data_IF_275737219385
#
_entry.id   IF_275737219385
#
_cell.length_a   1.000
_cell.length_b   1.000
_cell.length_c   1.000
_cell.angle_alpha   90.00
_cell.angle_beta   90.00
_cell.angle_gamma   90.00
#
_symmetry.space_group_name_H-M   'P 1'
#
loop_
_entity.id
_entity.type
_entity.pdbx_description
1 polymer ?
#
# COMPACT_ATOMS: atom_id res chain seq x y z
N UNK A 1 78.40 7.55 -12.38
CA UNK A 1 77.00 7.83 -13.02
C UNK A 1 75.76 6.62 -12.30
N UNK A 2 74.88 6.46 -10.80
CA UNK A 2 74.40 5.87 -10.38
C UNK A 2 73.74 5.38 -11.62
N UNK A 3 72.40 4.18 -11.88
CA UNK A 3 71.63 3.86 -12.44
C UNK A 3 70.19 4.22 -11.55
N UNK A 4 69.53 5.26 -12.05
CA UNK A 4 68.38 5.48 -11.79
C UNK A 4 66.68 4.54 -11.73
N UNK A 5 66.70 4.22 -10.10
CA UNK A 5 65.43 3.32 -9.91
C UNK A 5 64.26 3.78 -10.55
N UNK A 6 63.77 2.66 -11.60
CA UNK A 6 62.57 3.22 -12.06
C UNK A 6 61.12 3.04 -10.92
N UNK A 7 61.08 3.48 -10.10
CA UNK A 7 59.38 3.26 -9.30
C UNK A 7 58.78 2.08 -10.28
N UNK A 8 58.64 0.62 -9.51
CA UNK A 8 57.74 -0.07 -10.23
C UNK A 8 56.29 -0.20 -9.84
N UNK A 9 55.10 0.73 -10.34
CA UNK A 9 54.18 0.49 -10.00
C UNK A 9 53.12 -0.30 -9.35
N UNK A 10 53.12 -0.32 -7.61
CA UNK A 10 52.56 -1.50 -6.74
C UNK A 10 51.24 -2.30 -7.30
N UNK A 11 50.78 -1.91 -8.47
CA UNK A 11 49.25 -2.66 -9.02
C UNK A 11 49.49 -2.67 -10.57
N UNK A 12 49.21 -3.99 -10.57
CA UNK A 12 49.87 -4.85 -12.10
C UNK A 12 48.31 -4.71 -12.69
N UNK A 13 48.17 -4.81 -13.86
CA UNK A 13 46.69 -4.82 -14.69
C UNK A 13 46.00 -6.31 -14.29
N UNK A 14 47.07 -7.22 -13.40
CA UNK A 14 46.15 -7.98 -13.53
C UNK A 14 45.25 -7.91 -12.15
N UNK A 15 46.11 -7.53 -11.15
CA UNK A 15 45.36 -6.77 -9.53
C UNK A 15 44.30 -6.08 -9.98
N UNK A 16 44.18 -5.05 -10.78
CA UNK A 16 42.41 -3.91 -11.42
C UNK A 16 41.76 -5.47 -12.28
N UNK A 17 42.35 -5.97 -12.30
CA UNK A 17 41.00 -6.96 -13.49
C UNK A 17 40.47 -8.00 -12.58
N UNK A 18 41.19 -8.55 -11.41
CA UNK A 18 41.13 -9.65 -10.42
C UNK A 18 39.95 -8.64 -9.50
N UNK A 19 40.38 -7.43 -9.12
CA UNK A 19 38.97 -6.37 -8.26
C UNK A 19 38.33 -6.00 -8.89
N UNK A 20 37.97 -5.78 -10.26
CA UNK A 20 36.60 -6.12 -11.17
C UNK A 20 36.03 -7.14 -11.34
N UNK A 21 36.80 -8.19 -11.33
CA UNK A 21 36.13 -9.53 -11.00
C UNK A 21 35.08 -9.61 -9.77
N UNK A 22 35.87 -9.45 -8.91
CA UNK A 22 35.24 -9.04 -7.53
C UNK A 22 34.13 -8.56 -7.45
N UNK A 23 34.30 -7.54 -7.63
CA UNK A 23 33.28 -6.31 -7.09
C UNK A 23 31.71 -6.49 -8.16
N UNK A 24 31.94 -6.63 -9.44
CA UNK A 24 31.18 -7.49 -10.26
C UNK A 24 30.23 -9.09 -9.25
N UNK A 25 31.39 -10.10 -9.08
CA UNK A 25 30.71 -10.93 -8.42
C UNK A 25 30.18 -10.54 -7.66
N UNK A 26 30.62 -9.64 -6.04
CA UNK A 26 29.86 -9.11 -5.39
C UNK A 26 28.64 -8.99 -5.53
N UNK A 27 28.34 -7.47 -6.15
CA UNK A 27 27.28 -7.46 -6.80
C UNK A 27 26.13 -7.71 -7.43
N UNK A 28 26.71 -9.41 -8.63
CA UNK A 28 25.53 -10.11 -8.74
C UNK A 28 24.94 -10.73 -7.50
N UNK A 29 25.93 -11.22 -6.46
CA UNK A 29 25.39 -11.82 -5.47
C UNK A 29 24.61 -11.00 -4.45
N UNK A 30 24.52 -10.17 -4.19
CA UNK A 30 23.86 -8.80 -3.65
C UNK A 30 22.37 -9.29 -4.23
N UNK A 31 22.22 -8.62 -5.21
CA UNK A 31 21.26 -8.78 -6.52
C UNK A 31 20.65 -10.08 -6.35
N UNK A 32 21.29 -11.19 -6.66
CA UNK A 32 20.38 -12.50 -6.48
C UNK A 32 19.89 -12.49 -4.84
N UNK A 33 20.82 -12.11 -3.75
CA UNK A 33 20.30 -12.70 -2.09
C UNK A 33 18.97 -11.30 -2.68
N UNK A 34 18.70 -10.12 -2.65
CA UNK A 34 17.59 -9.29 -2.53
C UNK A 34 16.58 -9.35 -3.18
N UNK A 35 17.06 -10.51 -4.25
CA UNK A 35 15.71 -11.17 -5.00
C UNK A 35 15.22 -12.09 -4.51
N UNK A 36 15.98 -13.17 -4.10
CA UNK A 36 15.87 -14.11 -2.80
C UNK A 36 15.36 -14.15 -1.45
N UNK A 37 15.58 -12.81 -0.89
CA UNK A 37 14.68 -12.12 0.22
C UNK A 37 13.22 -11.50 -0.43
N UNK A 38 13.06 -11.04 -1.11
CA UNK A 38 11.80 -10.32 -1.50
C UNK A 38 10.83 -11.65 -1.76
N UNK A 39 11.35 -12.99 -2.42
CA UNK A 39 10.80 -13.94 -3.07
C UNK A 39 10.11 -14.83 -1.35
N UNK A 40 11.27 -14.62 -0.92
CA UNK A 40 11.48 -15.31 0.88
C UNK A 40 10.07 -14.82 1.71
N UNK A 41 10.06 -13.39 1.51
CA UNK A 41 9.38 -12.34 2.42
C UNK A 41 7.50 -12.34 1.89
N UNK A 42 7.94 -12.56 0.48
CA UNK A 42 6.44 -12.87 -0.16
C UNK A 42 5.87 -14.40 -0.39
N UNK A 43 6.46 -15.40 0.13
CA UNK A 43 6.44 -16.94 0.34
C UNK A 43 5.82 -16.99 2.23
N UNK A 44 6.49 -16.04 2.66
CA UNK A 44 6.21 -16.27 3.77
C UNK A 44 4.46 -15.38 4.60
N UNK A 45 4.10 -14.54 3.38
CA UNK A 45 2.97 -13.90 3.96
C UNK A 45 1.73 -14.85 3.65
N UNK A 46 2.21 -16.14 2.70
CA UNK A 46 1.05 -17.22 2.31
C UNK A 46 1.02 -17.99 3.43
N UNK A 47 1.68 -18.30 4.48
CA UNK A 47 1.88 -18.92 5.57
C UNK A 47 0.79 -18.96 6.65
N UNK A 48 0.53 -17.75 7.07
CA UNK A 48 -0.43 -17.33 7.80
C UNK A 48 -1.84 -17.85 7.75
N UNK A 49 -2.42 -18.39 8.33
CA UNK A 49 -3.90 -19.38 8.31
C UNK A 49 -4.85 -17.90 7.97
N UNK A 50 -5.52 -18.23 7.17
CA UNK A 50 -6.32 -16.63 6.14
C UNK A 50 -7.13 -15.84 7.70
N UNK A 51 -6.75 -14.65 8.03
CA UNK A 51 -7.72 -14.16 9.26
C UNK A 51 -8.72 -13.96 8.84
N UNK A 52 -10.06 -14.08 9.24
CA UNK A 52 -10.96 -13.58 9.41
C UNK A 52 -11.63 -12.24 9.61
N UNK A 53 -11.04 -11.64 8.49
CA UNK A 53 -11.30 -10.25 8.05
C UNK A 53 -12.42 -10.06 7.42
N UNK A 54 -12.78 -9.00 7.27
CA UNK A 54 -14.36 -8.28 6.68
C UNK A 54 -15.48 -8.46 7.54
N UNK A 55 -16.93 -7.83 7.05
CA UNK A 55 -18.32 -8.48 7.79
C UNK A 55 -18.94 -6.82 6.85
N UNK A 56 -19.87 -6.99 7.87
CA UNK A 56 -21.13 -5.83 7.27
C UNK A 56 -20.53 -4.61 8.01
N UNK A 57 -20.23 -3.91 6.61
CA UNK A 57 -20.51 -2.04 7.06
C UNK A 57 -21.17 -1.08 6.46
N UNK A 58 -21.91 -0.37 6.78
CA UNK A 58 -22.35 1.15 6.07
C UNK A 58 -21.75 1.90 5.98
N UNK A 59 -21.65 2.98 5.01
CA UNK A 59 -20.67 4.26 4.51
C UNK A 59 -21.77 5.24 3.62
N UNK A 60 -21.31 6.35 3.31
CA UNK A 60 -21.81 6.96 2.38
C UNK A 60 -20.57 7.35 1.61
N UNK A 61 -20.91 7.00 -0.01
CA UNK A 61 -19.77 7.50 -0.90
C UNK A 61 -20.29 8.87 -1.19
N UNK A 62 -18.85 9.57 -1.16
CA UNK A 62 -18.72 11.07 -1.14
C UNK A 62 -18.99 11.55 -2.29
N UNK A 63 -19.27 11.04 -3.94
CA UNK A 63 -18.86 11.46 -5.13
C UNK A 63 -20.63 11.56 -5.17
N UNK A 64 -21.20 10.12 -4.52
CA UNK A 64 -22.59 10.23 -5.37
C UNK A 64 -23.47 10.58 -4.09
N UNK A 65 -23.37 10.70 -2.88
CA UNK A 65 -23.90 11.10 -1.60
C UNK A 65 -24.77 10.21 -1.42
N UNK A 66 -24.24 8.87 -1.70
CA UNK A 66 -25.56 7.43 -1.55
C UNK A 66 -24.98 6.90 -0.49
N UNK A 67 -25.74 5.92 0.39
CA UNK A 67 -25.32 5.17 0.92
C UNK A 67 -25.11 3.66 0.05
N UNK A 68 -23.73 3.46 0.94
CA UNK A 68 -23.33 2.34 0.24
C UNK A 68 -23.07 0.87 1.44
N UNK A 69 -23.13 -0.46 1.22
CA UNK A 69 -22.74 -1.63 1.99
C UNK A 69 -21.68 -1.92 1.42
N UNK A 70 -20.79 -3.00 2.34
CA UNK A 70 -19.85 -4.13 1.77
C UNK A 70 -20.78 -4.63 0.48
N UNK A 71 -22.14 -5.15 0.79
CA UNK A 71 -22.86 -6.06 -0.39
C UNK A 71 -23.01 -4.90 -1.42
N UNK A 72 -22.44 -4.28 -1.68
CA UNK A 72 -22.88 -3.04 -2.76
C UNK A 72 -21.72 -3.29 -3.72
N UNK A 73 -20.73 -4.18 -3.25
CA UNK A 73 -19.40 -4.36 -4.55
C UNK A 73 -19.45 -5.44 -4.32
N UNK A 74 -20.53 -6.22 -4.46
CA UNK A 74 -20.56 -7.71 -4.56
C UNK A 74 -20.22 -7.94 -6.12
N UNK A 75 -19.72 -9.36 -6.72
CA UNK A 75 -19.65 -9.53 -8.45
C UNK A 75 -18.35 -8.78 -8.50
N UNK A 76 -17.67 -8.05 -7.99
CA UNK A 76 -16.37 -7.17 -8.25
C UNK A 76 -15.20 -7.43 -7.07
N UNK A 77 -14.12 -7.35 -8.03
CA UNK A 77 -13.04 -7.41 -6.37
C UNK A 77 -12.42 -6.02 -5.68
N UNK A 78 -12.21 -5.51 -5.10
CA UNK A 78 -12.23 -4.91 -4.16
C UNK A 78 -10.82 -4.30 -4.14
N UNK A 79 -10.29 -3.22 -3.81
CA UNK A 79 -9.27 -2.79 -3.43
C UNK A 79 -9.34 -1.57 -2.17
N UNK A 80 -9.12 -1.83 -0.75
CA UNK A 80 -9.80 -1.08 0.13
C UNK A 80 -8.28 -1.16 0.70
N UNK A 81 -8.67 0.88 1.31
CA UNK A 81 -7.65 1.30 2.01
C UNK A 81 -8.38 2.16 3.15
N UNK A 82 -7.67 1.97 4.21
CA UNK A 82 -8.27 3.02 5.45
C UNK A 82 -7.12 4.03 5.67
N UNK A 83 -7.96 5.29 6.09
CA UNK A 83 -6.62 6.81 5.70
C UNK A 83 -7.79 7.76 6.32
N UNK A 84 -7.36 8.65 6.03
CA UNK A 84 -8.11 10.46 6.54
C UNK A 84 -7.24 11.54 5.25
N UNK A 85 -8.00 12.62 5.11
CA UNK A 85 -7.64 13.34 3.99
C UNK A 85 -6.48 14.55 4.68
N UNK A 86 -6.44 14.42 5.54
CA UNK A 86 -5.47 15.81 6.15
C UNK A 86 -3.99 14.34 6.79
N UNK A 87 -3.61 13.44 6.22
CA UNK A 87 -2.71 12.42 6.20
C UNK A 87 -1.55 13.49 5.52
N UNK A 88 -0.39 14.07 5.97
CA UNK A 88 0.54 14.96 5.26
C UNK A 88 1.37 14.23 4.22
N UNK A 89 1.32 13.35 4.43
CA UNK A 89 2.35 12.31 3.64
C UNK A 89 2.10 10.59 3.03
N UNK A 90 1.70 9.78 4.04
CA UNK A 90 1.77 8.26 3.63
C UNK A 90 0.14 8.04 2.85
N UNK A 91 -0.87 8.84 3.39
CA UNK A 91 -1.92 8.55 2.70
C UNK A 91 -1.85 8.74 1.26
N UNK A 92 -1.77 9.82 0.75
CA UNK A 92 -1.09 10.56 -0.83
C UNK A 92 -0.63 9.72 -1.76
N UNK A 93 0.57 9.22 -0.58
CA UNK A 93 1.54 7.98 -1.19
C UNK A 93 0.76 6.61 -1.63
N UNK A 94 0.17 6.05 -0.51
CA UNK A 94 -0.92 4.76 -0.68
C UNK A 94 -1.41 4.81 -2.22
N UNK A 95 -2.56 6.65 -2.26
CA UNK A 95 -3.60 6.37 -3.22
C UNK A 95 -2.77 6.45 -4.38
N UNK A 96 -1.45 7.09 -4.76
CA UNK A 96 -0.82 6.90 -5.80
C UNK A 96 -0.12 5.68 -6.52
N UNK A 97 0.00 4.76 -5.29
CA UNK A 97 0.45 3.31 -5.77
C UNK A 97 -0.97 3.10 -6.15
N UNK A 98 -1.86 3.15 -5.42
CA UNK A 98 -3.05 2.06 -5.89
C UNK A 98 -3.16 2.68 -7.54
N UNK A 99 -3.30 4.18 -7.61
CA UNK A 99 -3.46 4.10 -9.22
C UNK A 99 -2.28 4.14 -10.19
N UNK A 100 -1.38 3.59 -9.96
CA UNK A 100 -0.53 2.89 -10.57
C UNK A 100 -1.00 1.54 -10.59
N UNK A 101 -1.54 0.30 -9.78
CA UNK A 101 -2.11 -0.41 -9.53
C UNK A 101 -3.09 -0.73 -10.74
N UNK A 102 -4.11 0.22 -10.86
CA UNK A 102 -5.23 0.87 -11.44
C UNK A 102 -5.11 0.43 -12.97
N UNK A 103 -3.50 1.12 -13.02
CA UNK A 103 -3.06 1.20 -14.73
C UNK A 103 -2.64 0.25 -15.21
N UNK A 104 -1.82 -0.67 -14.24
CA UNK A 104 -1.09 -1.88 -14.41
C UNK A 104 -2.17 -2.81 -15.19
N UNK A 105 -3.31 -2.67 -14.29
CA UNK A 105 -4.32 -3.73 -14.48
C UNK A 105 -5.65 -3.44 -15.70
N UNK A 106 -5.51 -2.07 -15.90
CA UNK A 106 -6.58 -1.59 -17.06
C UNK A 106 -7.89 -1.97 -16.59
N UNK A 107 -8.42 -2.32 -17.24
CA UNK A 107 -10.27 -2.93 -17.11
C UNK A 107 -10.07 -4.26 -16.18
N UNK A 108 -9.42 -4.91 -15.75
CA UNK A 108 -8.87 -6.06 -14.44
C UNK A 108 -8.72 -5.33 -13.49
N UNK A 109 -8.85 -4.02 -13.33
CA UNK A 109 -8.74 -3.23 -11.82
C UNK A 109 -9.82 -3.89 -11.24
N UNK A 110 -9.43 -3.80 -10.25
CA UNK A 110 -10.07 -4.04 -8.28
C UNK A 110 -10.96 -3.20 -8.67
N UNK A 111 -12.16 -2.39 -7.80
CA UNK A 111 -12.70 -1.39 -7.67
C UNK A 111 -12.15 -0.79 -6.33
N UNK A 112 -11.35 0.49 -6.42
CA UNK A 112 -10.90 0.90 -5.18
C UNK A 112 -11.73 1.43 -4.40
N UNK A 113 -11.68 1.27 -3.00
CA UNK A 113 -12.26 2.27 -2.14
C UNK A 113 -11.20 2.97 -1.09
N UNK A 114 -11.28 4.08 -0.86
CA UNK A 114 -10.96 5.17 0.32
C UNK A 114 -12.03 4.90 1.64
N UNK A 115 -11.37 4.65 2.64
CA UNK A 115 -12.21 4.47 4.09
C UNK A 115 -11.97 5.66 5.02
N UNK A 116 -12.88 6.53 5.44
CA UNK A 116 -12.03 7.28 6.46
C UNK A 116 -11.90 7.10 7.75
N UNK A 117 -10.96 7.04 8.52
CA UNK A 117 -10.62 7.28 9.55
C UNK A 117 -11.59 8.75 10.25
N UNK A 118 -11.18 9.16 10.20
CA UNK A 118 -11.59 10.65 10.45
C UNK A 118 -12.88 11.15 10.06
N UNK A 119 -13.80 10.98 10.51
CA UNK A 119 -14.94 11.36 10.17
C UNK A 119 -15.41 12.96 10.74
N UNK A 120 -14.49 12.95 11.72
CA UNK A 120 -14.98 14.40 12.48
C UNK A 120 -14.11 15.83 11.31
N UNK A 121 -13.53 15.66 10.53
CA UNK A 121 -13.03 16.66 9.54
C UNK A 121 -13.39 15.66 8.30
N UNK A 122 -13.07 14.79 8.29
CA UNK A 122 -13.52 14.35 6.89
C UNK A 122 -14.79 14.45 6.51
N UNK A 123 -15.11 15.42 6.09
CA UNK A 123 -16.65 15.43 5.40
C UNK A 123 -16.82 15.26 4.17
N UNK A 124 -18.37 14.81 3.86
CA UNK A 124 -18.46 14.39 2.56
C UNK A 124 -18.44 15.35 1.40
N UNK A 125 -18.10 16.73 1.68
CA UNK A 125 -17.58 18.14 0.99
C UNK A 125 -16.16 17.62 0.65
N UNK A 126 -15.36 17.68 2.02
CA UNK A 126 -14.04 17.90 2.14
C UNK A 126 -13.18 16.09 1.46
N UNK A 127 -13.98 14.99 1.24
CA UNK A 127 -13.87 14.07 0.66
C UNK A 127 -13.60 14.59 -0.65
N UNK A 128 -14.87 14.75 -1.23
CA UNK A 128 -14.89 15.08 -2.78
C UNK A 128 -13.77 16.05 -3.13
N UNK A 129 -13.49 17.10 -2.38
CA UNK A 129 -12.17 17.99 -2.41
C UNK A 129 -10.61 17.04 -2.69
N UNK A 130 -10.45 16.23 -1.98
CA UNK A 130 -9.34 15.48 -1.97
C UNK A 130 -9.36 14.56 -3.16
N UNK A 131 -10.52 14.00 -3.56
CA UNK A 131 -10.73 13.17 -4.36
C UNK A 131 -10.50 13.52 -6.02
N UNK A 132 -10.19 14.90 -6.04
CA UNK A 132 -10.27 15.89 -7.05
C UNK A 132 -7.99 14.90 -7.35
N UNK A 133 -7.28 15.06 -6.28
CA UNK A 133 -6.20 15.25 -7.18
C UNK A 133 -5.39 13.26 -7.11
N UNK A 134 -6.56 12.66 -6.93
CA UNK A 134 -6.34 10.90 -7.66
C UNK A 134 -7.21 10.33 -8.84
N UNK A 135 -7.08 9.43 -9.12
CA UNK A 135 -7.88 8.68 -9.78
C UNK A 135 -9.25 8.47 -10.01
N UNK A 136 -10.58 8.91 -10.56
CA UNK A 136 -11.59 9.12 -10.63
C UNK A 136 -12.32 7.99 -10.31
N UNK A 137 -11.76 6.82 -10.68
CA UNK A 137 -12.35 5.57 -9.87
C UNK A 137 -11.77 5.16 -8.68
N UNK A 138 -11.63 5.78 -7.93
CA UNK A 138 -11.16 5.64 -6.35
C UNK A 138 -12.30 6.28 -6.00
N UNK A 139 -13.34 5.39 -5.12
CA UNK A 139 -14.47 5.55 -4.19
C UNK A 139 -14.34 5.92 -2.79
N UNK A 140 -14.52 7.52 -2.60
CA UNK A 140 -14.08 7.84 -1.44
C UNK A 140 -15.62 8.07 -0.02
N UNK A 141 -15.39 6.71 0.99
CA UNK A 141 -16.30 6.43 1.89
C UNK A 141 -15.68 7.15 3.24
N UNK A 142 -17.08 7.80 3.58
CA UNK A 142 -17.02 7.67 5.27
C UNK A 142 -19.04 7.64 5.53
N UNK A 143 -18.82 7.73 7.18
CA UNK A 143 -19.68 7.68 7.96
C UNK A 143 -19.60 8.44 9.29
N UNK A 144 -21.09 7.99 10.17
CA UNK A 144 -20.67 8.55 11.38
C UNK A 144 -19.86 7.97 12.09
N UNK A 145 -19.33 8.83 13.12
CA UNK A 145 -18.23 7.65 13.74
C UNK A 145 -17.95 6.11 14.24
N UNK A 146 -19.31 6.25 14.34
CA UNK A 146 -19.25 4.84 15.36
C UNK A 146 -19.69 3.97 13.54
N UNK A 147 -19.69 4.32 12.35
CA UNK A 147 -20.04 3.48 11.15
C UNK A 147 -18.30 3.28 10.85
N UNK A 148 -17.47 4.35 10.90
CA UNK A 148 -16.14 4.38 10.27
C UNK A 148 -15.45 2.97 11.43
N UNK A 149 -15.26 3.70 12.40
CA UNK A 149 -14.79 2.48 13.63
C UNK A 149 -15.48 1.12 13.09
N UNK A 150 -16.91 0.61 12.64
CA UNK A 150 -16.87 -0.80 13.05
C UNK A 150 -16.60 -1.55 11.51
N UNK A 151 -16.37 -0.25 11.00
CA UNK A 151 -15.53 -0.40 9.57
C UNK A 151 -14.38 -1.24 9.30
N UNK A 152 -13.36 0.01 10.23
CA UNK A 152 -11.99 0.03 10.10
C UNK A 152 -12.08 -1.63 11.50
N UNK A 153 -12.99 -1.98 12.46
CA UNK A 153 -12.80 -3.26 13.04
C UNK A 153 -13.03 -4.21 12.33
N UNK A 154 -13.78 -4.34 11.63
CA UNK A 154 -14.45 -5.63 10.61
C UNK A 154 -12.72 -6.08 9.88
N UNK A 155 -12.19 -4.93 9.83
CA UNK A 155 -10.84 -5.46 8.90
C UNK A 155 -9.40 -5.31 10.16
N UNK A 156 -9.63 -5.20 11.26
CA UNK A 156 -9.03 -5.14 12.25
C UNK A 156 -7.75 -4.65 11.82
N UNK A 157 -7.89 -2.86 11.45
CA UNK A 157 -7.20 -1.74 11.31
C UNK A 157 -7.32 -1.07 12.84
N UNK A 158 -5.96 -1.08 13.12
CA UNK A 158 -5.87 0.17 14.33
C UNK A 158 -5.66 1.06 14.00
N UNK A 159 -6.05 1.98 15.01
CA UNK A 159 -6.27 3.27 14.30
C UNK A 159 -6.37 4.29 16.06
N UNK A 160 -5.41 4.85 16.14
CA UNK A 160 -5.65 6.05 17.57
C UNK A 160 -5.07 7.44 17.22
N UNK A 161 -5.82 8.27 17.62
CA UNK A 161 -5.75 9.87 17.56
C UNK A 161 -4.61 10.08 18.37
N UNK A 162 -3.42 10.89 18.12
CA UNK A 162 -2.35 11.11 18.55
C UNK A 162 -2.84 12.24 19.70
N UNK A 163 -1.90 12.48 20.99
CA UNK A 163 -1.82 13.21 22.09
C UNK A 163 -2.77 14.99 21.31
N UNK A 164 -3.83 15.13 21.42
CA UNK A 164 -4.76 16.93 21.53
C UNK A 164 -4.82 17.29 22.46
N UNK A 165 -3.78 18.38 22.58
CA UNK A 165 -3.45 18.94 23.95
C UNK A 165 -5.42 19.75 24.36
N UNK A 166 -6.35 20.06 23.30
CA UNK A 166 -7.01 20.30 23.65
C UNK A 166 -8.38 19.68 23.18
N UNK A 167 -9.24 19.04 23.15
CA UNK A 167 -11.05 18.90 22.80
C UNK A 167 -11.04 19.27 21.60
N UNK A 168 -10.59 20.73 21.53
CA UNK A 168 -11.22 21.37 20.28
C UNK A 168 -10.53 21.56 19.04
N UNK A 169 -8.97 21.17 19.24
CA UNK A 169 -7.86 21.19 18.29
C UNK A 169 -8.22 19.97 17.11
N UNK A 170 -8.06 20.65 16.11
CA UNK A 170 -8.65 20.64 14.92
C UNK A 170 -7.13 19.85 13.98
N UNK A 171 -6.30 19.88 14.41
CA UNK A 171 -4.68 19.71 14.18
C UNK A 171 -4.18 18.85 14.52
N UNK A 172 -4.80 17.26 14.94
CA UNK A 172 -3.99 16.30 14.97
C UNK A 172 -3.87 15.27 13.96
N UNK A 173 -2.37 14.53 14.72
CA UNK A 173 -2.49 13.05 13.38
C UNK A 173 -3.38 11.75 13.80
N UNK A 174 -3.27 11.03 12.83
CA UNK A 174 -4.34 9.65 13.14
C UNK A 174 -2.82 8.88 13.33
N UNK A 175 -2.53 7.98 13.86
CA UNK A 175 -1.78 6.93 13.49
C UNK A 175 -2.70 5.49 13.58
N UNK A 176 -2.93 4.87 12.60
CA UNK A 176 -3.24 3.87 11.44
C UNK A 176 -2.32 2.62 11.21
N UNK A 177 -3.05 1.57 11.22
CA UNK A 177 -2.07 0.14 9.71
C UNK A 177 -2.01 0.94 8.38
N UNK A 178 -1.13 0.82 7.84
CA UNK A 178 -0.91 1.30 6.37
C UNK A 178 -1.09 -0.03 5.85
N UNK A 179 -2.07 -0.38 5.47
CA UNK A 179 -2.20 -1.75 4.43
C UNK A 179 -3.72 -1.51 3.28
N UNK A 180 -3.29 -2.06 2.43
CA UNK A 180 -4.16 -2.76 1.41
C UNK A 180 -5.18 -3.93 1.73
N UNK A 181 -6.05 -3.55 1.19
CA UNK A 181 -7.22 -5.45 1.58
C UNK A 181 -7.64 -5.23 0.38
N UNK A 182 -7.20 -6.39 -0.30
CA UNK A 182 -8.36 -7.39 -1.32
C UNK A 182 -8.73 -8.05 -1.07
N UNK A 183 -10.50 -7.79 -1.26
CA UNK A 183 -11.65 -8.37 -1.11
C UNK A 183 -12.33 -8.95 -2.70
N UNK A 184 -12.93 -10.40 -2.48
CA UNK A 184 -13.18 -11.09 -3.51
C UNK A 184 -14.55 -10.64 -3.54
N UNK A 185 -15.29 -11.20 -5.18
CA UNK A 185 -16.25 -10.56 -5.44
C UNK A 185 -17.80 -11.12 -5.02
N UNK A 186 -17.24 -12.28 -3.88
CA UNK A 186 -17.91 -13.30 -2.60
C UNK A 186 -18.03 -11.93 -1.04
N UNK A 187 -17.27 -11.17 -1.69
CA UNK A 187 -17.21 -10.14 -0.24
C UNK A 187 -16.27 -10.76 0.96
N UNK A 188 -15.60 -11.63 0.59
CA UNK A 188 -14.50 -12.40 1.67
C UNK A 188 -13.10 -11.58 1.16
N UNK A 189 -12.28 -11.95 2.38
CA UNK A 189 -10.91 -11.19 3.01
C UNK A 189 -10.15 -12.43 1.59
N UNK A 190 -9.51 -11.71 0.72
CA UNK A 190 -8.53 -12.47 -0.06
C UNK A 190 -6.83 -12.25 0.25
N UNK A 191 -6.47 -11.17 0.25
CA UNK A 191 -4.96 -10.76 0.66
C UNK A 191 -4.98 -9.79 1.12
N UNK A 192 -3.33 -9.12 1.70
CA UNK A 192 -3.02 -7.96 2.21
C UNK A 192 -1.88 -7.59 1.83
N UNK A 193 -1.56 -6.24 1.17
CA UNK A 193 -0.71 -5.43 0.91
C UNK A 193 0.04 -4.28 2.19
N UNK A 194 1.18 -4.74 2.36
CA UNK A 194 1.91 -3.21 3.33
C UNK A 194 2.32 -2.65 2.34
N UNK A 195 2.91 -1.35 3.21
CA UNK A 195 3.51 -0.26 2.21
C UNK A 195 4.79 -0.46 1.46
N UNK A 196 5.23 -1.42 1.87
CA UNK A 196 6.43 -1.92 1.14
C UNK A 196 6.06 -2.91 -0.07
N UNK A 197 5.26 -3.04 0.25
CA UNK A 197 4.86 -3.91 -1.42
C UNK A 197 4.61 -2.93 -2.22
N UNK A 198 5.42 -3.27 -3.99
CA UNK A 198 5.37 -2.27 -4.89
C UNK A 198 4.55 -2.30 -5.96
N UNK A 199 3.57 -1.48 -6.21
CA UNK A 199 2.29 -1.62 -7.41
C UNK A 199 2.17 -2.90 -8.44
N UNK A 200 3.51 -3.38 -9.00
CA UNK A 200 3.12 -3.98 -9.75
C UNK A 200 3.77 -5.57 -9.15
N UNK A 201 3.93 -5.65 -8.15
CA UNK A 201 3.60 -6.94 -6.60
C UNK A 201 2.56 -7.30 -6.67
N UNK A 202 1.43 -6.30 -6.42
CA UNK A 202 0.04 -5.83 -6.49
C UNK A 202 -0.79 -6.22 -7.38
N UNK A 203 -0.13 -6.13 -8.72
CA UNK A 203 -0.98 -6.33 -9.69
C UNK A 203 -1.18 -7.89 -10.37
N UNK A 204 0.54 -7.88 -9.93
CA UNK A 204 0.40 -9.60 -10.20
C UNK A 204 -0.36 -10.09 -9.29
N UNK A 205 -0.24 -10.47 -7.83
CA UNK A 205 -1.30 -10.66 -7.12
C UNK A 205 -2.84 -10.53 -7.27
N UNK A 206 -2.93 -9.98 -7.50
CA UNK A 206 -4.80 -9.46 -8.16
C UNK A 206 -5.05 -10.31 -9.71
N UNK A 207 -4.06 -10.59 -10.64
CA UNK A 207 -3.86 -11.44 -11.37
C UNK A 207 -4.01 -12.84 -11.10
N UNK A 208 -3.54 -13.22 -10.60
CA UNK A 208 -3.21 -14.35 -9.54
C UNK A 208 -4.52 -14.72 -9.18
N UNK A 209 -5.23 -14.11 -8.11
CA UNK A 209 -6.50 -14.69 -7.37
C UNK A 209 -7.59 -14.38 -8.65
N UNK A 210 -7.59 -13.70 -9.67
CA UNK A 210 -8.60 -13.49 -10.60
C UNK A 210 -8.42 -14.96 -11.54
N UNK A 211 -7.18 -15.60 -11.28
CA UNK A 211 -7.20 -16.82 -12.13
C UNK A 211 -7.83 -18.16 -11.50
N UNK A 212 -7.45 -17.87 -10.26
CA UNK A 212 -7.82 -18.79 -9.22
C UNK A 212 -9.74 -19.71 -9.42
#
# INVERSE_FOLDING_TARGET
>A
PKPTNAMRSPIGWGALAATGAAGAGLAYYYEVEKTRRQEQAAKKQTTYGKPSLGGPWTLVDAQTNKPVTDASFHGSYVLLYFGFSRCPDICPSELLKVQKVLRLLGDEAPTPLFVSLDPRRDSLRQLRVYAKDFDERVRFLVGTPAQCKAAAKAYRVYSSIGAVDDEDDDDYLIDHSIVLYLVGPDGKFLDFFTQATPADAIAAKIREHRSS
#
